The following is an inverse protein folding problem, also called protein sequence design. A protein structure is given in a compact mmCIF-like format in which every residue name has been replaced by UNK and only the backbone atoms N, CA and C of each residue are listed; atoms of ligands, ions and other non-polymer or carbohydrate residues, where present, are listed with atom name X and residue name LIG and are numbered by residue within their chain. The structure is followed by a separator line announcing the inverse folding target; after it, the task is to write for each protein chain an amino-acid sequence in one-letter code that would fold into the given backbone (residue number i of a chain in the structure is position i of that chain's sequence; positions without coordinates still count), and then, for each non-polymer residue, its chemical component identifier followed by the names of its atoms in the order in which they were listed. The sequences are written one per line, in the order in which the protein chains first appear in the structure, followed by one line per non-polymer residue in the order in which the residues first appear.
data_IF_981354819814
#
_entry.id   IF_981354819814
#
_cell.length_a   1.000
_cell.length_b   1.000
_cell.length_c   1.000
_cell.angle_alpha   90.00
_cell.angle_beta   90.00
_cell.angle_gamma   90.00
#
_symmetry.space_group_name_H-M   'P 1'
#
loop_
_entity.id
_entity.type
_entity.pdbx_description
1 polymer ?
#
# COMPACT_ATOMS: atom_id res chain seq x y z
N UNK A 1 -0.15 1.13 27.40
CA UNK A 1 -1.02 1.26 27.03
C UNK A 1 -1.64 1.78 25.59
N UNK A 2 -1.01 3.19 24.69
CA UNK A 2 -0.94 3.21 23.14
C UNK A 2 -0.47 2.60 22.68
N UNK A 3 0.43 1.61 22.76
CA UNK A 3 1.45 0.32 22.29
C UNK A 3 -0.02 -0.60 21.14
N UNK A 4 -0.49 -0.82 23.09
CA UNK A 4 -1.67 -1.72 22.76
C UNK A 4 -2.71 -1.35 22.39
N UNK A 5 -3.42 -0.58 21.65
CA UNK A 5 -4.43 0.30 21.09
C UNK A 5 -4.26 0.26 19.58
N UNK A 6 -2.67 0.90 19.32
CA UNK A 6 -1.90 1.06 18.26
C UNK A 6 -2.05 -0.96 17.38
N UNK A 7 -1.23 -1.34 18.42
CA UNK A 7 -1.42 -2.99 18.07
C UNK A 7 -2.66 -3.56 17.46
N UNK A 8 -3.97 -3.64 18.02
CA UNK A 8 -4.93 -4.14 18.15
C UNK A 8 -5.77 -3.42 16.87
N UNK A 9 -5.31 -2.69 16.87
CA UNK A 9 -6.13 -1.73 15.11
C UNK A 9 -4.91 -1.86 14.16
N UNK A 10 -4.28 -2.23 14.23
CA UNK A 10 -2.87 -2.67 13.32
C UNK A 10 -3.55 -4.24 12.92
N UNK A 11 -3.52 -4.95 13.70
CA UNK A 11 -4.15 -6.58 13.57
C UNK A 11 -5.48 -6.64 13.00
N UNK A 12 -6.32 -5.75 13.21
CA UNK A 12 -7.43 -6.02 13.21
C UNK A 12 -7.65 -5.25 10.94
N UNK A 13 -7.10 -4.58 11.42
CA UNK A 13 -7.03 -3.82 9.90
C UNK A 13 -6.56 -4.54 8.80
N UNK A 14 -5.25 -5.32 8.90
CA UNK A 14 -4.95 -6.81 8.34
C UNK A 14 -5.65 -7.85 8.59
N UNK A 15 -5.73 -8.25 9.47
CA UNK A 15 -7.52 -9.35 9.33
C UNK A 15 -8.51 -8.54 8.17
N UNK A 16 -8.59 -7.61 8.78
CA UNK A 16 -10.18 -7.43 7.22
C UNK A 16 -9.33 -7.33 6.01
N UNK A 17 -8.04 -6.72 5.95
CA UNK A 17 -7.34 -6.99 4.44
C UNK A 17 -7.60 -8.61 3.80
N UNK A 18 -7.15 -9.46 4.87
CA UNK A 18 -7.06 -10.73 4.86
C UNK A 18 -8.82 -11.49 4.10
N UNK A 19 -9.73 -11.08 5.25
CA UNK A 19 -11.03 -11.32 5.10
C UNK A 19 -11.76 -10.46 3.71
N UNK A 20 -11.02 -9.73 3.33
CA UNK A 20 -12.32 -9.02 2.47
C UNK A 20 -11.52 -9.52 0.63
N UNK A 21 -10.40 -10.38 0.84
CA UNK A 21 -9.49 -11.18 -0.11
C UNK A 21 -8.86 -10.31 -0.94
N UNK A 22 -8.58 -9.16 -0.32
CA UNK A 22 -7.51 -8.07 -0.98
C UNK A 22 -6.11 -8.46 -0.71
N UNK A 23 -5.70 -9.76 0.13
CA UNK A 23 -4.39 -10.12 0.39
C UNK A 23 -4.45 -11.90 0.76
N UNK A 24 -3.69 -12.67 1.22
CA UNK A 24 -3.66 -14.08 1.35
C UNK A 24 -2.65 -14.99 1.79
N UNK A 25 -2.34 -15.42 2.89
CA UNK A 25 -1.38 -16.27 3.40
C UNK A 25 -0.43 -17.22 2.08
N UNK A 26 0.46 -16.85 1.94
CA UNK A 26 1.60 -17.66 1.31
C UNK A 26 2.01 -18.69 1.44
N UNK A 27 1.39 -19.88 0.47
CA UNK A 27 1.67 -21.09 1.24
C UNK A 27 3.12 -21.86 0.65
N UNK A 28 3.67 -20.99 -0.43
CA UNK A 28 4.84 -21.31 -0.83
C UNK A 28 5.43 -19.72 -1.01
N UNK A 29 7.19 -20.48 0.03
CA UNK A 29 8.06 -19.38 0.09
C UNK A 29 8.59 -19.25 -1.42
N UNK A 30 8.52 -18.61 -2.62
CA UNK A 30 9.28 -18.35 -3.72
C UNK A 30 10.51 -18.33 -3.45
N UNK A 31 11.41 -18.68 -5.02
CA UNK A 31 12.43 -18.96 -5.09
C UNK A 31 13.19 -17.42 -4.28
N UNK A 32 14.69 -18.14 -3.87
CA UNK A 32 15.28 -16.60 -3.83
C UNK A 32 15.41 -15.42 -5.27
N UNK A 33 15.07 -14.85 -4.94
CA UNK A 33 14.72 -13.71 -5.52
C UNK A 33 13.63 -13.56 -6.64
N UNK A 34 12.56 -14.44 -5.92
CA UNK A 34 10.82 -14.23 -6.30
C UNK A 34 10.18 -13.45 -4.67
N UNK A 35 11.61 -13.36 -3.78
CA UNK A 35 10.63 -13.14 -2.49
C UNK A 35 10.31 -11.70 -2.42
N UNK A 36 9.35 -11.13 -2.14
CA UNK A 36 9.53 -9.64 -1.92
C UNK A 36 8.84 -9.14 -0.79
N UNK A 37 9.35 -8.12 -0.17
CA UNK A 37 8.98 -7.49 1.51
C UNK A 37 8.44 -6.03 1.41
N UNK A 38 7.35 -5.99 1.46
CA UNK A 38 6.94 -3.93 1.20
C UNK A 38 6.38 -4.06 2.57
N UNK A 39 7.73 -2.65 3.00
CA UNK A 39 7.38 -2.25 4.42
C UNK A 39 6.33 -1.58 4.42
N UNK A 40 5.71 -1.32 5.70
CA UNK A 40 4.29 -1.16 5.96
C UNK A 40 4.46 -0.62 7.57
N UNK A 41 3.39 0.28 7.76
CA UNK A 41 3.08 1.00 8.74
C UNK A 41 2.25 1.80 8.89
N UNK A 42 1.65 1.71 10.45
CA UNK A 42 0.02 1.81 10.56
C UNK A 42 0.15 3.79 11.14
N UNK A 43 -0.88 4.36 10.41
CA UNK A 43 -0.75 5.84 10.55
C UNK A 43 -2.15 6.51 11.14
N UNK A 44 -2.36 7.30 11.97
CA UNK A 44 -3.48 7.79 12.30
C UNK A 44 -3.65 9.57 11.63
N UNK A 45 -5.01 9.41 10.58
CA UNK A 45 -5.91 10.72 10.58
C UNK A 45 -6.68 11.36 11.29
N UNK A 46 -6.44 12.56 11.64
CA UNK A 46 -6.57 13.76 12.80
C UNK A 46 -7.77 13.66 12.53
N UNK A 47 -8.64 13.95 11.43
CA UNK A 47 -10.35 13.98 11.18
C UNK A 47 -10.50 13.05 10.90
N UNK A 48 -10.10 11.58 11.20
CA UNK A 48 -10.86 10.25 11.90
C UNK A 48 -10.17 9.47 13.02
N UNK A 49 -10.52 9.88 14.29
CA UNK A 49 -10.03 9.57 15.52
C UNK A 49 -10.72 8.02 16.30
N UNK A 50 -9.25 7.22 16.23
CA UNK A 50 -9.50 5.90 16.46
C UNK A 50 -9.49 5.23 15.29
N UNK A 51 -9.43 5.63 14.23
CA UNK A 51 -9.38 4.50 12.93
C UNK A 51 -7.91 4.84 12.34
N UNK A 52 -7.17 3.31 12.38
CA UNK A 52 -5.99 3.18 12.20
C UNK A 52 -6.01 3.06 10.44
N UNK A 53 -4.80 3.45 9.38
CA UNK A 53 -4.70 2.92 8.19
C UNK A 53 -3.33 2.39 8.07
N UNK A 54 -2.86 1.00 7.61
CA UNK A 54 -2.08 0.85 7.23
C UNK A 54 -1.50 1.35 5.50
N UNK A 55 -0.46 1.92 6.05
CA UNK A 55 0.25 2.57 3.85
C UNK A 55 1.25 0.88 3.96
N UNK A 56 1.27 0.78 3.18
CA UNK A 56 2.53 0.17 2.05
C UNK A 56 3.17 0.94 1.82
N UNK A 57 4.91 0.82 1.52
CA UNK A 57 5.33 1.78 0.95
C UNK A 57 6.43 1.03 -0.30
N UNK A 58 5.35 0.95 -1.65
CA UNK A 58 6.15 0.18 -2.55
C UNK A 58 7.34 1.03 -3.30
N UNK A 59 7.57 2.40 -2.82
CA UNK A 59 8.81 3.01 -3.01
C UNK A 59 10.03 2.84 -2.78
N UNK A 60 9.93 1.96 -1.39
CA UNK A 60 11.03 1.57 -0.57
C UNK A 60 12.22 0.83 -1.42
N UNK A 61 13.61 0.92 -1.74
CA UNK A 61 14.30 0.85 -2.61
C UNK A 61 15.07 -0.52 -1.37
N UNK A 62 15.46 -1.43 -2.05
CA UNK A 62 16.20 -2.95 -1.73
C UNK A 62 17.31 -3.12 -2.70
N UNK A 63 18.44 -3.37 -2.54
CA UNK A 63 19.52 -3.48 -3.99
C UNK A 63 19.20 -2.56 -4.91
N UNK A 64 18.83 -1.77 -4.73
CA UNK A 64 19.13 -0.69 -5.56
C UNK A 64 17.75 -0.69 -6.60
N UNK A 65 16.33 -1.26 -6.59
CA UNK A 65 15.37 -0.99 -6.89
C UNK A 65 14.15 -1.04 -5.91
N UNK A 66 13.03 -0.96 -6.70
CA UNK A 66 12.13 -0.94 -5.89
C UNK A 66 10.50 -1.25 -6.41
N UNK A 67 9.22 -1.53 -5.70
CA UNK A 67 8.15 -2.24 -6.48
C UNK A 67 7.61 -1.28 -7.69
N UNK A 68 7.73 -0.31 -7.36
CA UNK A 68 7.66 1.11 -8.10
C UNK A 68 7.99 1.15 -9.38
N UNK A 69 9.75 0.55 -9.20
CA UNK A 69 10.48 0.81 -10.24
C UNK A 69 9.90 -0.30 -11.47
N UNK A 70 9.18 -1.50 -11.26
CA UNK A 70 8.68 -2.43 -12.24
C UNK A 70 7.29 -2.73 -12.43
N UNK A 71 6.62 -1.50 -11.73
CA UNK A 71 5.04 -1.66 -12.29
C UNK A 71 5.28 -0.99 -13.88
N UNK A 72 4.32 -1.29 -14.45
CA UNK A 72 4.04 -0.62 -15.97
C UNK A 72 3.26 0.26 -15.81
N UNK A 73 3.68 1.48 -16.02
CA UNK A 73 2.75 2.63 -15.79
C UNK A 73 1.56 2.59 -17.49
N UNK A 74 0.30 2.92 -16.86
CA UNK A 74 -0.72 3.20 -17.34
C UNK A 74 -0.35 4.05 -18.38
N UNK A 75 -1.30 4.39 -19.22
CA UNK A 75 -1.50 5.25 -20.52
C UNK A 75 -2.05 6.49 -19.43
N UNK A 76 -1.46 7.49 -19.55
CA UNK A 76 -1.97 8.97 -18.90
C UNK A 76 -3.82 9.38 -19.36
N UNK A 77 -4.53 9.00 -18.73
CA UNK A 77 -5.54 9.33 -18.33
C UNK A 77 -6.25 10.72 -18.07
N UNK A 78 -5.22 11.42 -17.85
CA UNK A 78 -5.72 12.94 -17.56
C UNK A 78 -5.39 13.68 -18.82
N UNK A 79 -6.87 13.95 -18.86
CA UNK A 79 -6.77 15.28 -20.32
C UNK A 79 -5.38 16.28 -19.89
N UNK A 80 -4.60 16.70 -20.84
CA UNK A 80 -3.50 17.86 -20.81
C UNK A 80 -4.75 18.42 -20.56
N UNK A 81 -3.58 19.70 -19.46
CA UNK A 81 -4.37 20.85 -19.32
C UNK A 81 -4.95 21.63 -20.71
N UNK A 82 -4.22 22.08 -21.78
CA UNK A 82 -4.77 22.38 -23.06
C UNK A 82 -6.25 21.82 -23.45
N UNK A 83 -6.15 20.59 -23.29
CA UNK A 83 -7.63 19.82 -23.61
C UNK A 83 -8.68 20.15 -22.88
N UNK A 84 -8.49 20.68 -21.76
CA UNK A 84 -9.60 21.03 -20.53
C UNK A 84 -9.97 22.58 -21.00
N UNK A 85 -8.63 23.52 -21.44
CA UNK A 85 -9.11 24.77 -21.70
C UNK A 85 -9.44 25.04 -23.01
N UNK A 86 -8.70 24.37 -24.03
CA UNK A 86 -9.11 24.62 -25.38
C UNK A 86 -10.50 24.03 -26.02
N UNK A 87 -11.21 22.80 -25.45
CA UNK A 87 -12.85 22.63 -25.93
C UNK A 87 -13.55 23.60 -25.62
N UNK A 88 -14.20 23.89 -26.65
CA UNK A 88 -15.18 24.93 -26.68
C UNK A 88 -16.12 24.56 -25.84
#
# INVERSE_FOLDING_TARGET
MKDQEYREHYVKFMEDVTEEGDAEEVIDEGREGEKWHIPHHGVYHSKKPGKLRVVFDCSARYKGTSLNDHLLTGPDLMNGLTGILLTP
#
